data_IF_775548359422
#
_entry.id   IF_775548359422
#
_cell.length_a   1.000
_cell.length_b   1.000
_cell.length_c   1.000
_cell.angle_alpha   90.00
_cell.angle_beta   90.00
_cell.angle_gamma   90.00
#
_symmetry.space_group_name_H-M   'P 1'
#
loop_
_entity.id
_entity.type
_entity.pdbx_description
1 polymer ?
#
# COMPACT_ATOMS: atom_id res chain seq x y z
N UNK A 1 -74.75 23.81 14.34
CA UNK A 1 -75.03 25.36 14.42
C UNK A 1 -73.75 25.59 15.19
N UNK A 2 -72.80 25.57 14.34
CA UNK A 2 -71.69 26.95 13.93
C UNK A 2 -70.99 27.48 15.28
N UNK A 3 -69.92 27.61 14.83
CA UNK A 3 -68.81 28.39 14.93
C UNK A 3 -68.37 28.66 16.87
N UNK A 4 -67.28 27.82 16.80
CA UNK A 4 -66.06 28.50 18.08
C UNK A 4 -65.42 28.70 17.78
N UNK A 5 -64.84 30.28 18.14
CA UNK A 5 -63.93 31.33 17.45
C UNK A 5 -62.08 30.35 19.03
N UNK A 6 -61.28 30.92 17.98
CA UNK A 6 -59.94 30.85 19.02
C UNK A 6 -59.59 30.94 20.14
N UNK A 7 -58.70 30.23 21.03
CA UNK A 7 -57.60 30.71 21.11
C UNK A 7 -56.69 29.22 22.01
N UNK A 8 -55.94 29.97 22.71
CA UNK A 8 -54.65 28.87 23.24
C UNK A 8 -53.70 28.49 22.83
N UNK A 9 -52.57 29.34 22.68
CA UNK A 9 -51.21 29.36 23.83
C UNK A 9 -50.58 28.16 23.67
N UNK A 10 -49.33 28.18 23.07
CA UNK A 10 -48.22 27.53 24.09
C UNK A 10 -47.88 26.52 24.58
N UNK A 11 -47.13 25.78 23.71
CA UNK A 11 -45.97 24.98 24.91
C UNK A 11 -45.41 23.92 23.62
N UNK A 12 -43.80 24.94 23.97
CA UNK A 12 -42.85 23.93 24.06
C UNK A 12 -42.49 23.32 23.87
N UNK A 13 -41.76 23.27 22.66
CA UNK A 13 -40.25 22.61 22.90
C UNK A 13 -40.11 21.05 22.40
N UNK A 14 -38.91 20.67 21.63
CA UNK A 14 -38.46 19.33 21.34
C UNK A 14 -39.33 17.93 21.45
N UNK A 15 -39.34 18.08 19.93
CA UNK A 15 -39.46 16.66 19.08
C UNK A 15 -39.36 16.79 17.43
N UNK A 16 -37.96 16.60 16.67
CA UNK A 16 -37.10 15.15 16.64
C UNK A 16 -35.81 15.76 16.20
N UNK A 17 -34.33 16.00 17.45
CA UNK A 17 -33.64 15.80 17.15
C UNK A 17 -33.68 14.15 16.48
N UNK A 18 -32.81 13.48 15.66
CA UNK A 18 -32.48 12.23 15.07
C UNK A 18 -32.87 12.43 13.86
N UNK A 19 -32.06 12.31 12.71
CA UNK A 19 -31.44 11.10 12.41
C UNK A 19 -30.53 11.88 11.36
N UNK A 20 -29.36 13.00 11.93
CA UNK A 20 -28.34 13.21 11.27
C UNK A 20 -26.82 12.57 12.25
N UNK A 21 -26.90 11.21 12.17
CA UNK A 21 -26.03 10.60 13.05
C UNK A 21 -25.87 8.99 12.00
N UNK A 22 -25.74 8.97 11.05
CA UNK A 22 -25.15 8.02 10.38
C UNK A 22 -24.27 7.89 9.11
N UNK A 23 -24.05 9.33 9.38
CA UNK A 23 -23.02 9.53 9.03
C UNK A 23 -21.15 10.31 9.03
N UNK A 24 -21.10 9.29 10.50
CA UNK A 24 -19.83 9.30 11.25
C UNK A 24 -19.12 7.79 11.44
N UNK A 25 -19.10 7.22 10.86
CA UNK A 25 -18.77 5.42 10.84
C UNK A 25 -18.07 5.20 9.36
N UNK A 26 -18.23 6.18 8.58
CA UNK A 26 -17.38 5.49 7.00
C UNK A 26 -16.20 5.75 7.25
N UNK A 27 -15.32 4.33 8.08
CA UNK A 27 -14.02 4.02 8.07
C UNK A 27 -13.14 4.57 7.17
N UNK A 28 -12.55 5.44 8.34
CA UNK A 28 -11.34 5.95 8.22
C UNK A 28 -9.76 5.69 7.05
N UNK A 29 -9.77 4.20 6.73
CA UNK A 29 -9.45 3.56 6.22
C UNK A 29 -9.47 3.09 4.61
N UNK A 30 -10.24 3.31 4.03
CA UNK A 30 -11.16 3.09 2.92
C UNK A 30 -10.36 4.21 1.98
N UNK A 31 -9.32 3.87 0.75
CA UNK A 31 -9.34 3.46 -0.36
C UNK A 31 -8.30 3.95 -0.80
N UNK A 32 -6.90 2.82 -1.45
CA UNK A 32 -6.40 2.38 -2.46
C UNK A 32 -7.61 2.27 -3.60
N UNK A 33 -6.69 3.00 -4.92
CA UNK A 33 -7.06 2.91 -6.43
C UNK A 33 -7.55 1.43 -6.66
N UNK A 34 -9.13 1.27 -6.62
CA UNK A 34 -9.24 -0.38 -6.90
C UNK A 34 -9.00 -1.07 -7.63
N UNK A 35 -7.88 -0.59 -8.91
CA UNK A 35 -7.13 -1.40 -9.55
C UNK A 35 -5.79 -1.70 -8.70
N UNK A 36 -5.71 -0.44 -8.00
CA UNK A 36 -3.79 -1.23 -7.71
C UNK A 36 -4.08 -2.27 -6.51
N UNK A 37 -5.84 -1.38 -5.53
CA UNK A 37 -5.66 -2.30 -4.34
C UNK A 37 -6.30 -3.93 -4.72
N UNK A 38 -6.75 -4.16 -6.15
CA UNK A 38 -7.15 -5.53 -6.35
C UNK A 38 -5.68 -6.42 -7.14
N UNK A 39 -5.00 -5.83 -7.51
CA UNK A 39 -3.22 -5.94 -7.79
C UNK A 39 -2.89 -6.93 -6.51
N UNK A 40 -2.68 -5.92 -5.70
CA UNK A 40 -2.16 -5.83 -4.28
C UNK A 40 -2.71 -6.56 -3.52
N UNK A 41 -3.90 -6.92 -3.65
CA UNK A 41 -4.85 -8.51 -2.87
C UNK A 41 -3.91 -9.72 -3.56
N UNK A 42 -4.67 -9.68 -5.24
CA UNK A 42 -3.84 -11.30 -5.72
C UNK A 42 -2.50 -10.98 -5.48
N UNK A 43 -1.61 -10.08 -5.34
CA UNK A 43 -0.10 -10.30 -4.94
C UNK A 43 0.46 -10.86 -3.72
N UNK A 44 -0.40 -10.19 -2.95
CA UNK A 44 -0.33 -11.13 -0.88
C UNK A 44 -0.82 -12.32 -1.03
N UNK A 45 -1.86 -12.90 -1.69
CA UNK A 45 -2.44 -14.20 -1.67
C UNK A 45 -1.15 -14.99 -2.41
N UNK A 46 -0.77 -14.91 -3.36
CA UNK A 46 0.22 -15.47 -3.87
C UNK A 46 1.31 -15.54 -3.19
N UNK A 47 2.20 -14.73 -2.75
CA UNK A 47 2.98 -14.45 -1.91
C UNK A 47 3.03 -15.36 -0.39
N UNK A 48 1.61 -15.35 0.08
CA UNK A 48 1.62 -15.76 1.28
C UNK A 48 1.05 -16.97 0.84
N UNK A 49 0.59 -17.57 -0.11
CA UNK A 49 0.82 -19.05 0.33
C UNK A 49 1.97 -19.96 -0.70
N UNK A 50 2.99 -19.15 -0.94
CA UNK A 50 4.19 -19.76 -1.76
C UNK A 50 3.95 -20.04 -2.97
N UNK A 51 3.66 -19.74 -3.68
CA UNK A 51 3.20 -19.88 -4.94
C UNK A 51 3.77 -18.98 -5.97
N UNK A 52 5.03 -18.46 -5.89
CA UNK A 52 5.91 -17.26 -6.30
C UNK A 52 5.90 -17.21 -7.55
N UNK A 53 5.70 -16.88 -8.75
CA UNK A 53 5.59 -17.06 -10.11
C UNK A 53 6.92 -16.41 -10.34
N UNK A 54 7.77 -16.55 -11.38
CA UNK A 54 9.19 -16.06 -11.73
C UNK A 54 8.83 -15.04 -13.35
N UNK A 55 9.81 -14.16 -13.21
CA UNK A 55 9.83 -13.81 -14.89
C UNK A 55 10.87 -13.78 -15.53
N UNK A 56 11.03 -14.23 -16.62
CA UNK A 56 11.55 -14.55 -17.44
C UNK A 56 12.93 -13.19 -17.71
N UNK A 57 12.32 -12.07 -18.00
CA UNK A 57 13.18 -10.99 -18.39
C UNK A 57 13.27 -10.09 -16.36
N UNK A 58 14.58 -9.91 -16.66
CA UNK A 58 14.67 -8.84 -15.24
C UNK A 58 14.16 -7.51 -15.17
N UNK A 59 13.74 -6.79 -14.45
CA UNK A 59 13.77 -5.89 -14.61
C UNK A 59 14.27 -4.21 -14.93
N UNK A 60 14.02 -3.50 -15.67
CA UNK A 60 15.09 -2.38 -15.64
C UNK A 60 14.00 -1.15 -15.63
N UNK A 61 13.73 -0.24 -15.31
CA UNK A 61 12.79 0.78 -15.59
C UNK A 61 12.63 1.46 -14.05
N UNK A 62 12.12 2.95 -14.63
CA UNK A 62 11.95 3.65 -13.43
C UNK A 62 13.04 4.23 -12.39
N UNK A 63 14.53 4.03 -13.03
CA UNK A 63 15.81 4.79 -12.37
C UNK A 63 15.69 3.02 -11.04
N UNK A 64 15.64 2.11 -11.33
CA UNK A 64 15.33 0.69 -10.74
C UNK A 64 16.13 -0.32 -11.95
N UNK A 65 17.15 -1.10 -11.24
CA UNK A 65 17.34 -2.59 -12.24
C UNK A 65 17.61 -3.64 -11.47
N UNK A 66 17.07 -4.63 -11.35
CA UNK A 66 16.78 -5.86 -10.89
C UNK A 66 18.43 -6.94 -11.69
N UNK A 67 18.80 -7.25 -10.87
CA UNK A 67 19.97 -8.10 -11.35
C UNK A 67 20.61 -8.67 -10.60
N UNK A 68 21.05 -10.12 -10.90
CA UNK A 68 21.84 -11.19 -10.41
C UNK A 68 23.16 -10.95 -9.69
N UNK A 69 23.87 -9.81 -10.87
CA UNK A 69 25.23 -9.47 -10.39
C UNK A 69 25.24 -7.97 -10.75
N UNK A 70 25.81 -6.82 -9.68
CA UNK A 70 26.13 -5.49 -10.52
C UNK A 70 26.79 -5.40 -12.20
N UNK A 71 26.60 -5.14 -13.03
CA UNK A 71 27.03 -5.19 -14.42
C UNK A 71 28.46 -4.17 -13.77
N UNK A 72 29.56 -4.40 -14.50
CA UNK A 72 30.56 -3.55 -14.57
C UNK A 72 30.15 -2.31 -15.96
N UNK A 73 30.06 -1.18 -15.08
CA UNK A 73 29.87 -0.11 -16.01
C UNK A 73 31.35 0.40 -16.51
N UNK A 74 31.83 0.65 -17.86
CA UNK A 74 33.00 1.73 -18.49
C UNK A 74 32.78 2.91 -17.72
N UNK A 75 33.46 4.37 -17.32
CA UNK A 75 33.21 5.48 -16.54
C UNK A 75 32.75 5.85 -17.62
N UNK A 76 33.04 6.17 -18.95
CA UNK A 76 32.32 7.41 -19.90
C UNK A 76 31.17 7.07 -19.99
N UNK A 77 30.07 6.00 -19.57
CA UNK A 77 28.83 5.98 -19.76
C UNK A 77 28.02 6.64 -18.45
N UNK A 78 28.89 6.89 -17.79
CA UNK A 78 28.54 7.68 -15.82
C UNK A 78 27.72 8.92 -16.42
N UNK A 79 28.72 9.68 -17.44
CA UNK A 79 28.65 11.55 -17.69
C UNK A 79 27.06 11.41 -18.57
N UNK A 80 26.26 10.19 -19.22
CA UNK A 80 25.64 10.47 -20.25
C UNK A 80 24.13 10.09 -18.89
N UNK A 81 24.29 9.02 -17.97
CA UNK A 81 22.96 8.70 -17.38
C UNK A 81 23.75 8.09 -16.04
N UNK A 82 23.11 8.88 -14.82
CA UNK A 82 23.71 8.06 -13.69
C UNK A 82 23.25 6.67 -13.69
N UNK A 83 23.97 5.78 -12.30
CA UNK A 83 23.82 4.51 -12.29
C UNK A 83 22.04 4.30 -11.90
N UNK A 84 21.24 3.21 -12.40
CA UNK A 84 20.29 3.40 -11.78
C UNK A 84 20.53 2.16 -10.75
N UNK A 85 19.36 2.27 -9.82
CA UNK A 85 19.61 1.55 -8.58
C UNK A 85 19.61 0.27 -8.81
N UNK A 86 20.97 -0.44 -8.36
CA UNK A 86 20.72 -2.11 -8.61
C UNK A 86 20.22 -2.56 -7.48
N UNK A 87 18.59 -3.70 -7.84
CA UNK A 87 18.68 -4.49 -6.80
C UNK A 87 19.69 -5.88 -6.62
N UNK A 88 20.54 -6.29 -6.18
CA UNK A 88 21.12 -7.49 -6.62
C UNK A 88 20.65 -8.52 -5.43
N UNK A 89 19.84 -9.77 -6.34
CA UNK A 89 19.65 -10.59 -5.35
C UNK A 89 19.68 -11.84 -6.16
N UNK A 90 19.75 -12.78 -5.40
CA UNK A 90 19.30 -14.61 -6.32
C UNK A 90 18.02 -14.59 -6.57
N UNK A 91 16.95 -14.01 -6.24
CA UNK A 91 15.62 -13.84 -6.63
C UNK A 91 15.51 -12.67 -7.81
N UNK A 92 15.85 -12.76 -8.35
CA UNK A 92 16.32 -11.58 -9.26
C UNK A 92 15.02 -11.80 -10.48
N UNK A 93 14.54 -13.31 -10.98
CA UNK A 93 12.90 -13.01 -11.58
C UNK A 93 11.57 -12.84 -10.76
N UNK A 94 11.74 -13.27 -9.50
CA UNK A 94 10.51 -13.21 -8.78
C UNK A 94 10.34 -11.80 -8.34
N UNK A 95 11.32 -11.28 -7.50
CA UNK A 95 11.48 -9.59 -7.90
C UNK A 95 10.91 -8.83 -8.97
N UNK A 96 11.19 -9.23 -9.91
CA UNK A 96 11.48 -8.17 -11.47
C UNK A 96 9.80 -8.93 -11.87
N UNK A 97 9.17 -10.22 -11.60
CA UNK A 97 7.65 -10.53 -11.51
C UNK A 97 6.89 -9.73 -10.62
N UNK A 98 7.31 -9.62 -9.48
CA UNK A 98 5.89 -8.48 -8.37
C UNK A 98 6.26 -6.74 -9.01
N UNK A 99 7.47 -6.15 -9.65
CA UNK A 99 7.51 -5.18 -10.15
C UNK A 99 6.51 -4.96 -11.22
N UNK A 100 6.84 -6.16 -12.37
CA UNK A 100 5.89 -5.73 -13.69
C UNK A 100 4.60 -5.82 -13.27
N UNK A 101 4.13 -6.87 -12.10
CA UNK A 101 2.48 -6.62 -11.37
C UNK A 101 2.18 -5.79 -10.86
N UNK A 102 3.12 -4.90 -10.07
CA UNK A 102 2.66 -3.32 -9.88
C UNK A 102 2.45 -2.43 -10.50
N UNK A 103 3.65 -2.53 -11.60
CA UNK A 103 3.41 -2.21 -13.04
C UNK A 103 1.94 -2.27 -13.69
N UNK A 104 1.25 -2.97 -13.71
CA UNK A 104 0.55 -3.39 -14.06
C UNK A 104 -0.77 -2.71 -13.38
N UNK A 105 -0.55 -2.65 -12.27
CA UNK A 105 -1.54 -2.46 -11.33
C UNK A 105 -1.20 -0.97 -11.21
N UNK A 106 -0.25 -0.24 -11.31
CA UNK A 106 -0.03 1.42 -11.02
C UNK A 106 -0.13 2.22 -11.91
N UNK A 107 0.51 1.88 -13.34
CA UNK A 107 0.66 2.54 -14.30
C UNK A 107 -0.37 3.68 -15.09
N UNK A 108 -1.52 3.13 -14.56
CA UNK A 108 -2.81 4.50 -14.63
C UNK A 108 -3.02 5.75 -14.27
N UNK A 109 -2.03 5.14 -12.77
CA UNK A 109 -2.36 6.38 -11.55
C UNK A 109 -1.15 6.96 -11.26
N UNK A 110 -0.08 6.73 -11.32
CA UNK A 110 1.09 6.88 -11.44
C UNK A 110 1.89 7.53 -12.39
N UNK A 111 2.07 9.32 -12.05
CA UNK A 111 3.00 9.90 -12.83
C UNK A 111 4.46 9.48 -13.35
N UNK A 112 5.00 10.41 -14.20
CA UNK A 112 6.35 9.75 -14.51
C UNK A 112 7.17 9.86 -12.85
N UNK A 113 7.00 11.10 -12.31
CA UNK A 113 7.56 11.39 -11.22
C UNK A 113 7.46 10.64 -10.11
N UNK A 114 5.91 9.82 -10.03
CA UNK A 114 5.36 9.31 -8.57
C UNK A 114 5.75 8.34 -8.98
N UNK A 115 5.97 7.64 -9.87
CA UNK A 115 6.56 6.28 -10.88
C UNK A 115 8.09 6.14 -10.36
N UNK A 116 8.95 7.01 -10.15
CA UNK A 116 10.43 6.46 -10.06
C UNK A 116 10.73 6.58 -8.45
N UNK A 117 10.23 7.64 -7.58
CA UNK A 117 9.72 7.34 -6.21
C UNK A 117 8.96 5.84 -5.74
N UNK A 118 8.17 5.65 -6.22
CA UNK A 118 7.55 4.21 -6.16
C UNK A 118 8.76 3.32 -6.24
N UNK A 119 9.66 3.31 -7.58
CA UNK A 119 10.18 2.27 -7.65
C UNK A 119 11.31 1.99 -6.72
N UNK A 120 11.59 3.03 -6.42
CA UNK A 120 12.86 4.01 -5.42
C UNK A 120 12.72 3.14 -4.22
N UNK A 121 11.73 3.60 -3.45
CA UNK A 121 11.37 2.72 -2.69
C UNK A 121 10.84 1.12 -1.91
N UNK A 122 10.34 0.80 -2.99
CA UNK A 122 10.30 -0.84 -3.54
C UNK A 122 11.56 -1.32 -3.28
N UNK A 123 12.64 -0.98 -4.26
CA UNK A 123 14.27 -1.12 -4.17
C UNK A 123 14.70 -1.10 -2.72
N UNK A 124 14.47 0.30 -1.54
CA UNK A 124 15.40 0.36 -0.79
C UNK A 124 14.78 -0.39 0.27
N UNK A 125 13.38 -1.24 0.19
CA UNK A 125 12.52 -1.75 1.30
C UNK A 125 13.02 -3.32 1.08
N UNK A 126 13.37 -3.48 0.06
CA UNK A 126 14.45 -4.94 -0.48
C UNK A 126 15.49 -4.80 -0.09
N UNK A 127 16.30 -3.88 -0.22
CA UNK A 127 17.90 -3.87 0.23
C UNK A 127 17.43 -4.01 1.81
N UNK A 128 16.60 -3.48 2.63
CA UNK A 128 16.70 -3.14 3.90
C UNK A 128 16.53 -4.68 4.47
N UNK A 129 15.90 -5.75 3.50
CA UNK A 129 15.64 -7.25 4.39
C UNK A 129 16.99 -7.71 3.79
N UNK A 130 17.56 -7.72 2.95
CA UNK A 130 19.19 -8.18 2.30
C UNK A 130 20.19 -8.01 3.42
N UNK A 131 19.90 -6.76 4.33
CA UNK A 131 21.07 -6.03 5.16
C UNK A 131 20.89 -6.86 6.29
N UNK A 132 19.83 -7.33 6.63
CA UNK A 132 19.33 -8.09 8.58
C UNK A 132 19.75 -9.77 8.64
N UNK A 133 20.07 -10.36 7.45
CA UNK A 133 20.40 -11.43 7.82
C UNK A 133 21.73 -11.96 8.95
N UNK A 134 21.25 -11.67 10.04
CA UNK A 134 21.76 -12.73 11.32
C UNK A 134 21.73 -13.85 11.41
N UNK A 135 23.01 -14.64 10.96
CA UNK A 135 23.22 -16.01 10.27
C UNK A 135 23.40 -16.43 8.85
N UNK A 136 24.59 -16.69 8.66
CA UNK A 136 25.42 -17.01 7.44
C UNK A 136 25.22 -18.30 6.60
N UNK A 137 23.31 -19.08 7.36
CA UNK A 137 22.92 -20.45 6.38
C UNK A 137 22.18 -20.62 5.97
N UNK A 138 21.33 -19.54 5.68
CA UNK A 138 19.95 -19.73 4.98
C UNK A 138 19.75 -18.83 3.92
N UNK A 139 20.42 -17.81 3.07
CA UNK A 139 20.07 -16.78 2.45
C UNK A 139 19.08 -17.44 0.72
N UNK A 140 19.66 -18.65 0.40
CA UNK A 140 19.03 -19.16 -0.55
C UNK A 140 17.30 -19.85 0.18
N UNK A 141 16.62 -19.90 1.47
CA UNK A 141 15.91 -20.10 1.51
C UNK A 141 14.44 -19.76 1.24
N UNK A 142 13.41 -20.46 1.05
CA UNK A 142 12.10 -20.21 0.33
C UNK A 142 11.55 -19.18 1.04
N UNK A 143 12.16 -18.87 2.55
CA UNK A 143 11.70 -18.00 3.59
C UNK A 143 12.52 -16.92 3.07
N UNK A 144 13.40 -16.58 3.04
CA UNK A 144 13.82 -15.91 2.96
C UNK A 144 13.83 -14.99 1.39
N UNK A 145 13.55 -15.59 0.42
CA UNK A 145 12.48 -15.10 -0.48
C UNK A 145 10.88 -14.83 -0.81
N UNK A 146 10.16 -15.17 0.28
CA UNK A 146 9.34 -14.51 0.55
C UNK A 146 9.42 -13.64 1.57
N UNK A 147 10.14 -13.37 2.84
CA UNK A 147 10.50 -11.99 3.06
C UNK A 147 10.60 -10.99 2.37
N UNK A 148 11.41 -11.24 1.44
CA UNK A 148 11.80 -10.35 0.47
C UNK A 148 10.90 -9.38 -0.25
N UNK A 149 10.03 -10.39 -0.83
CA UNK A 149 8.86 -10.00 -1.33
C UNK A 149 7.57 -9.83 -0.62
N UNK A 150 7.56 -9.81 0.51
CA UNK A 150 6.68 -9.15 1.43
C UNK A 150 7.17 -7.65 1.90
N UNK A 151 8.05 -7.35 1.99
CA UNK A 151 8.54 -6.19 2.07
C UNK A 151 8.74 -5.21 0.96
N UNK A 152 8.55 -5.76 -0.15
CA UNK A 152 8.08 -4.81 -1.47
C UNK A 152 6.87 -4.93 -1.44
N UNK A 153 6.25 -5.74 -1.24
CA UNK A 153 4.36 -5.45 -1.13
C UNK A 153 3.58 -4.80 -0.13
N UNK A 154 4.25 -4.91 1.01
CA UNK A 154 4.30 -3.71 2.32
C UNK A 154 4.37 -2.66 1.64
N UNK A 155 5.43 -1.85 1.13
CA UNK A 155 5.77 -1.11 0.65
C UNK A 155 5.00 -0.26 -0.39
N UNK A 156 4.63 -0.99 -1.24
CA UNK A 156 3.48 -0.59 -2.81
C UNK A 156 2.14 -0.57 -1.90
N UNK A 157 1.74 -1.26 -0.52
CA UNK A 157 0.79 -0.80 -0.06
C UNK A 157 0.80 0.46 0.97
N UNK A 158 1.70 1.05 1.33
CA UNK A 158 1.91 2.38 2.33
C UNK A 158 2.68 3.44 1.10
N UNK A 159 2.94 3.11 0.05
CA UNK A 159 2.82 4.49 -0.73
C UNK A 159 1.72 4.44 -1.36
N UNK A 160 0.87 3.39 -1.89
CA UNK A 160 -0.81 3.75 -2.29
C UNK A 160 -1.61 4.41 -1.15
N UNK A 161 -1.25 4.32 -0.09
CA UNK A 161 -2.14 4.78 1.00
C UNK A 161 -1.67 6.50 1.39
N UNK A 162 -0.20 6.75 0.97
CA UNK A 162 0.44 7.85 1.16
C UNK A 162 0.17 8.68 -0.01
N UNK A 163 -0.31 8.20 -1.16
CA UNK A 163 -0.37 9.54 -2.53
C UNK A 163 -2.10 9.70 -2.21
N UNK A 164 -2.49 9.02 -1.97
CA UNK A 164 -4.29 9.57 -1.51
C UNK A 164 -4.10 10.71 -0.18
N UNK A 165 -3.08 10.74 0.45
CA UNK A 165 -3.15 11.88 2.09
C UNK A 165 -2.62 13.20 0.91
N UNK A 166 -1.89 13.32 -0.34
CA UNK A 166 -1.65 14.14 -0.52
C UNK A 166 -2.52 14.62 -1.78
N UNK A 167 -3.56 14.19 -2.00
CA UNK A 167 -4.88 15.15 -3.63
C UNK A 167 -5.54 15.31 -1.87
N UNK A 168 -6.01 15.12 -0.90
CA UNK A 168 -6.83 15.58 -0.09
C UNK A 168 -6.26 16.93 0.19
N UNK A 169 -6.37 18.30 -0.47
CA UNK A 169 -5.75 19.83 -0.11
C UNK A 169 -5.52 20.07 1.38
N UNK A 170 -4.30 20.42 2.03
CA UNK A 170 -4.66 20.70 3.18
C UNK A 170 -4.14 22.29 2.85
N UNK A 171 -4.63 23.02 3.74
CA UNK A 171 -4.15 24.87 3.11
C UNK A 171 -3.05 24.83 3.85
N UNK A 172 -2.05 26.01 3.44
CA UNK A 172 -0.70 26.23 3.48
C UNK A 172 -0.71 26.69 5.28
N UNK A 173 0.38 25.53 6.21
CA UNK A 173 0.13 26.04 7.90
C UNK A 173 0.71 27.26 7.70
N UNK A 174 -0.05 28.07 8.28
CA UNK A 174 0.41 29.59 9.05
C UNK A 174 1.27 28.59 9.75
N UNK A 175 2.46 29.67 9.81
CA UNK A 175 3.18 30.13 11.46
C UNK A 175 2.79 29.70 12.64
N UNK A 176 3.34 28.65 13.29
CA UNK A 176 3.52 28.93 15.37
C UNK A 176 3.03 27.93 15.75
N UNK A 177 3.15 27.07 15.85
CA UNK A 177 3.12 26.21 17.15
C UNK A 177 4.15 24.55 17.37
N UNK A 178 4.89 24.42 18.07
CA UNK A 178 5.71 23.19 18.78
C UNK A 178 5.02 22.38 19.88
N UNK A 179 4.23 22.03 19.71
CA UNK A 179 3.75 20.84 20.32
C UNK A 179 2.21 19.94 19.94
N UNK A 180 2.66 18.74 19.00
CA UNK A 180 1.51 17.88 18.95
C UNK A 180 2.25 16.65 18.30
N UNK A 181 3.09 15.91 19.26
CA UNK A 181 3.85 14.45 19.21
C UNK A 181 2.67 13.38 19.12
N UNK A 182 1.60 13.28 18.62
CA UNK A 182 1.09 12.21 18.91
C UNK A 182 0.04 11.98 17.17
N UNK A 183 1.25 11.50 16.54
CA UNK A 183 0.52 10.83 15.13
C UNK A 183 1.45 9.88 14.83
N UNK A 184 1.46 8.99 15.70
CA UNK A 184 2.39 7.26 15.00
C UNK A 184 2.21 7.59 13.54
N UNK A 185 3.37 7.60 12.48
CA UNK A 185 2.77 6.99 11.28
C UNK A 185 2.84 5.61 11.35
N UNK A 186 1.81 4.80 11.14
CA UNK A 186 1.68 3.28 11.40
C UNK A 186 2.78 2.83 11.23
N UNK A 187 3.75 2.38 12.39
CA UNK A 187 5.13 1.96 12.45
C UNK A 187 5.24 1.02 11.06
N UNK A 188 6.27 1.16 10.12
CA UNK A 188 6.49 0.20 8.90
C UNK A 188 7.15 -0.79 9.79
N UNK A 189 6.35 -2.09 9.23
CA UNK A 189 6.47 -3.67 9.37
C UNK A 189 7.67 -3.98 9.09
N UNK A 190 8.59 -4.35 10.14
CA UNK A 190 10.19 -4.65 10.04
C UNK A 190 10.84 -6.34 10.32
N UNK A 191 9.71 -6.71 10.65
CA UNK A 191 9.75 -8.45 11.09
C UNK A 191 9.07 -8.77 10.18
N UNK A 192 9.12 -10.15 9.11
CA UNK A 192 8.65 -11.34 8.91
C UNK A 192 7.09 -11.38 9.02
N UNK A 193 7.03 -11.35 10.17
CA UNK A 193 5.97 -11.85 11.32
C UNK A 193 4.95 -10.78 10.85
N UNK A 194 5.54 -9.39 10.98
CA UNK A 194 4.66 -7.95 10.87
C UNK A 194 4.23 -7.90 9.49
N UNK A 195 5.30 -8.10 8.90
CA UNK A 195 4.61 -7.91 7.17
C UNK A 195 3.82 -8.83 6.97
N UNK A 196 4.00 -10.30 7.52
CA UNK A 196 2.82 -11.13 7.23
C UNK A 196 1.44 -10.70 7.45
N UNK A 197 1.64 -10.55 9.02
CA UNK A 197 0.23 -9.99 9.80
C UNK A 197 -0.49 -8.99 9.25
N UNK A 198 0.74 -7.52 8.56
CA UNK A 198 0.46 -6.81 7.66
C UNK A 198 -0.88 -7.15 7.00
N UNK A 199 -0.17 -7.72 5.64
CA UNK A 199 -0.54 -8.40 4.48
C UNK A 199 -2.18 -8.95 4.92
N UNK A 200 -2.31 -10.11 5.86
CA UNK A 200 -3.76 -10.77 6.33
C UNK A 200 -4.38 -9.81 6.80
N UNK A 201 -3.89 -8.67 7.90
CA UNK A 201 -5.05 -7.77 7.87
C UNK A 201 -5.59 -6.80 6.48
N UNK A 202 -4.18 -6.73 5.75
CA UNK A 202 -4.87 -5.79 4.38
C UNK A 202 -5.99 -6.65 3.55
N UNK A 203 -5.62 -7.85 3.54
CA UNK A 203 -6.77 -8.93 2.93
C UNK A 203 -8.15 -8.80 3.68
N UNK A 204 -8.52 -8.78 4.81
CA UNK A 204 -9.30 -9.24 5.63
C UNK A 204 -10.07 -7.57 6.13
N UNK A 205 -9.99 -6.56 5.53
CA UNK A 205 -10.31 -5.30 6.37
C UNK A 205 -11.28 -5.20 4.78
N UNK A 206 -11.55 -6.09 4.02
CA UNK A 206 -12.34 -5.65 2.84
C UNK A 206 -13.83 -7.03 2.38
N UNK A 207 -13.45 -7.81 3.16
CA UNK A 207 -14.50 -9.22 3.28
C UNK A 207 -15.80 -9.33 3.04
N UNK A 208 -16.45 -8.50 2.03
CA UNK A 208 -17.35 -9.20 1.96
C UNK A 208 -17.68 -10.12 1.15
N UNK A 209 -17.43 -11.09 1.96
CA UNK A 209 -18.00 -12.45 1.72
C UNK A 209 -19.31 -12.33 1.53
N UNK A 210 -19.59 -12.59 0.12
CA UNK A 210 -20.83 -12.70 -0.70
C UNK A 210 -21.69 -13.90 0.08
N UNK A 211 -22.15 -13.91 0.88
CA UNK A 211 -23.08 -14.50 1.84
C UNK A 211 -24.38 -15.11 0.59
N UNK A 212 -24.09 -16.29 -0.49
CA UNK A 212 -24.62 -16.76 -0.85
C UNK A 212 -25.32 -17.51 -0.61
N UNK A 213 -26.64 -17.16 0.23
CA UNK A 213 -27.49 -17.98 0.96
C UNK A 213 -28.58 -18.08 -0.29
N UNK A 214 -28.10 -18.99 -1.45
CA UNK A 214 -28.61 -19.11 -2.70
C UNK A 214 -29.27 -20.59 -2.30
N UNK A 215 -29.95 -21.48 -0.96
CA UNK A 215 -30.58 -22.65 -1.20
C UNK A 215 -31.88 -22.29 -0.63
N UNK A 216 -33.06 -22.98 -0.75
CA UNK A 216 -34.30 -22.89 -1.19
C UNK A 216 -35.30 -22.23 -1.40
N UNK A 217 -35.88 -21.77 -2.49
CA UNK A 217 -37.81 -22.54 -2.76
C UNK A 217 -37.63 -22.83 -3.51
#
# INVERSE_FOLDING_TARGET
MTEGMLQVMETKGQEKEMTEKDKTESSSEALLHPQAKECMRSLARQILSGEIPVNRRLWSGAGVAVVYRRPHRPSKLLDWYPDPRFLVTPYAPQVSWIFEELWNGFRKILDSDSKAKFYERLADAALSCSGRTEGKGDRDSPRSQQELLLAILVEAVLFGRDQKKGSDGFPPASSGDPANTDRSPLARPETFLERQRFLERFLMENGTFGKNDGEKA
#
